data_IF_269205632603
#
_entry.id   IF_269205632603
#
_cell.length_a   1.000
_cell.length_b   1.000
_cell.length_c   1.000
_cell.angle_alpha   90.00
_cell.angle_beta   90.00
_cell.angle_gamma   90.00
#
_symmetry.space_group_name_H-M   'P 1'
#
loop_
_entity.id
_entity.type
_entity.pdbx_description
1 polymer ?
#
# COMPACT_ATOMS: atom_id res chain seq x y z
N UNK A 1 15.85 -11.96 -23.25
CA UNK A 1 16.31 -10.62 -23.00
C UNK A 1 16.48 -10.03 -21.88
N UNK A 2 17.01 -9.26 -21.22
CA UNK A 2 17.43 -8.47 -20.46
C UNK A 2 17.71 -6.86 -20.56
N UNK A 3 16.78 -5.84 -20.25
CA UNK A 3 17.27 -4.81 -20.72
C UNK A 3 15.95 -3.59 -19.89
N UNK A 4 15.91 -2.92 -19.43
CA UNK A 4 16.60 -1.84 -19.00
C UNK A 4 16.17 -1.07 -17.35
N UNK A 5 16.46 -1.35 -16.35
CA UNK A 5 15.53 -0.66 -15.24
C UNK A 5 16.93 0.87 -14.98
N UNK A 6 16.00 2.01 -15.09
CA UNK A 6 16.80 3.05 -14.73
C UNK A 6 17.17 3.38 -13.47
N UNK A 7 18.67 4.14 -13.24
CA UNK A 7 19.34 4.06 -12.08
C UNK A 7 19.06 4.86 -11.44
N UNK A 8 19.13 4.33 -10.10
CA UNK A 8 19.35 5.18 -9.28
C UNK A 8 17.94 6.64 -8.52
N UNK A 9 16.88 5.22 -7.70
CA UNK A 9 16.46 5.98 -6.58
C UNK A 9 16.33 4.94 -6.08
N UNK A 10 17.04 5.15 -4.63
CA UNK A 10 16.97 4.23 -3.40
C UNK A 10 15.90 4.21 -2.42
N UNK A 11 14.69 5.01 -2.69
CA UNK A 11 13.36 5.21 -2.54
C UNK A 11 12.50 3.96 -2.78
N UNK A 12 12.59 2.94 -2.99
CA UNK A 12 11.62 1.85 -3.79
C UNK A 12 12.81 0.48 -2.62
N UNK A 13 13.80 0.45 -2.64
CA UNK A 13 14.61 -0.52 -1.91
C UNK A 13 14.32 -1.00 -0.66
N UNK A 14 13.42 -0.24 0.07
CA UNK A 14 13.19 -0.68 2.10
C UNK A 14 12.19 -2.27 1.78
N UNK A 15 11.31 -1.60 0.63
CA UNK A 15 10.19 -2.65 0.66
C UNK A 15 10.75 -4.05 0.33
N UNK A 16 11.38 -4.34 -0.38
CA UNK A 16 12.12 -5.82 -1.44
C UNK A 16 13.07 -6.25 0.06
N UNK A 17 13.32 -5.42 1.30
CA UNK A 17 14.24 -6.69 2.06
C UNK A 17 13.44 -6.90 3.08
N UNK A 18 12.24 -6.20 3.57
CA UNK A 18 11.62 -6.92 4.52
C UNK A 18 10.83 -8.59 4.22
N UNK A 19 10.81 -8.74 2.86
CA UNK A 19 10.44 -10.13 2.12
C UNK A 19 11.21 -11.02 2.18
N UNK A 20 12.24 -10.65 1.96
CA UNK A 20 13.50 -11.87 1.74
C UNK A 20 13.74 -12.24 3.20
N UNK A 21 13.97 -11.16 4.44
CA UNK A 21 14.59 -11.47 5.33
C UNK A 21 13.97 -12.47 6.63
N UNK A 22 12.85 -12.54 6.30
CA UNK A 22 11.36 -13.28 6.95
C UNK A 22 12.14 -14.83 7.14
N UNK A 23 12.60 -15.37 6.06
CA UNK A 23 12.61 -16.58 5.76
C UNK A 23 13.74 -17.63 6.72
N UNK A 24 14.55 -16.87 7.10
CA UNK A 24 15.55 -17.41 7.89
C UNK A 24 16.78 -16.59 9.37
N UNK A 25 15.87 -18.08 10.18
CA UNK A 25 16.65 -18.02 11.06
C UNK A 25 15.43 -17.39 12.91
N UNK A 26 14.98 -18.76 13.93
CA UNK A 26 14.82 -19.03 15.15
C UNK A 26 14.52 -17.47 16.16
N UNK A 27 13.95 -17.38 17.27
CA UNK A 27 12.33 -18.01 17.35
C UNK A 27 11.38 -17.07 16.70
N UNK A 28 10.04 -17.38 16.88
CA UNK A 28 9.43 -16.99 16.32
C UNK A 28 8.85 -15.80 17.19
N UNK A 29 9.21 -14.61 16.97
CA UNK A 29 8.64 -13.57 17.69
C UNK A 29 7.12 -13.13 16.99
N UNK A 30 6.49 -12.28 17.82
CA UNK A 30 5.19 -12.00 18.01
C UNK A 30 5.06 -11.17 16.74
N UNK A 31 6.06 -10.45 16.26
CA UNK A 31 5.72 -9.36 15.44
C UNK A 31 5.86 -9.98 14.08
N UNK A 32 6.75 -11.26 13.60
CA UNK A 32 6.85 -11.85 12.45
C UNK A 32 5.44 -13.09 12.79
N UNK A 33 4.72 -13.74 13.35
CA UNK A 33 3.32 -14.15 13.32
C UNK A 33 2.66 -12.95 13.22
N UNK A 34 2.20 -11.49 13.50
CA UNK A 34 0.99 -10.74 12.57
C UNK A 34 1.12 -10.22 11.38
N UNK A 35 2.75 -10.24 11.21
CA UNK A 35 3.30 -9.83 9.80
C UNK A 35 2.84 -11.00 8.80
N UNK A 36 3.00 -12.32 9.31
CA UNK A 36 2.45 -13.06 8.25
C UNK A 36 0.99 -13.55 8.24
N UNK A 37 0.34 -13.44 9.37
CA UNK A 37 -0.87 -13.30 9.20
C UNK A 37 -1.76 -11.73 8.63
N UNK A 38 -1.13 -10.88 8.57
CA UNK A 38 -1.37 -9.81 7.85
C UNK A 38 -1.00 -10.20 6.05
N UNK A 39 -0.19 -10.80 5.82
CA UNK A 39 0.06 -11.61 4.41
C UNK A 39 -0.75 -12.47 3.84
N UNK A 40 -0.86 -13.48 4.58
CA UNK A 40 -1.98 -14.74 4.61
C UNK A 40 -3.24 -14.17 4.07
N UNK A 41 -3.68 -13.04 4.57
CA UNK A 41 -5.30 -12.65 4.57
C UNK A 41 -5.28 -11.73 3.01
N UNK A 42 -4.18 -11.03 2.98
CA UNK A 42 -3.98 -10.64 1.71
C UNK A 42 -4.11 -11.62 0.40
N UNK A 43 -2.92 -12.94 0.42
CA UNK A 43 -3.00 -13.62 -0.25
C UNK A 43 -4.33 -14.59 -0.58
N UNK A 44 -4.60 -14.98 0.50
CA UNK A 44 -6.06 -15.84 0.36
C UNK A 44 -7.59 -14.73 0.31
N UNK A 45 -7.40 -13.99 1.30
CA UNK A 45 -9.05 -13.62 1.10
C UNK A 45 -9.23 -12.04 0.12
N UNK A 46 -7.97 -11.31 -0.21
CA UNK A 46 -7.74 -10.28 -0.57
C UNK A 46 -8.02 -10.10 -2.18
N UNK A 47 -6.43 -10.96 -2.40
CA UNK A 47 -6.33 -11.45 -4.55
C UNK A 47 -7.34 -12.11 -5.03
N UNK A 48 -8.45 -13.03 -4.33
CA UNK A 48 -9.42 -13.54 -5.18
C UNK A 48 -10.75 -12.39 -5.47
N UNK A 49 -10.71 -11.64 -5.10
CA UNK A 49 -11.40 -10.20 -5.06
C UNK A 49 -11.38 -9.03 -6.27
N UNK A 50 -12.29 -8.70 -6.65
CA UNK A 50 -12.29 -7.64 -7.83
C UNK A 50 -11.70 -6.39 -7.61
N UNK A 51 -10.17 -6.13 -8.62
CA UNK A 51 -9.86 -4.90 -8.49
C UNK A 51 -10.45 -3.87 -7.77
N UNK A 52 -11.72 -3.47 -7.56
CA UNK A 52 -12.71 -2.48 -6.89
C UNK A 52 -12.16 -2.77 -5.27
N UNK A 53 -12.72 -3.93 -4.75
CA UNK A 53 -12.94 -4.48 -3.66
C UNK A 53 -11.31 -4.10 -3.24
N UNK A 54 -10.53 -4.32 -3.88
CA UNK A 54 -9.25 -4.53 -3.49
C UNK A 54 -8.92 -2.91 -2.96
N UNK A 55 -8.84 -1.98 -4.08
CA UNK A 55 -9.00 -0.28 -3.87
C UNK A 55 -9.71 -0.12 -2.72
N UNK A 56 -10.57 -0.57 -2.76
CA UNK A 56 -11.94 -0.09 -0.96
C UNK A 56 -10.90 -0.12 0.36
N UNK A 57 -10.38 -1.74 0.19
CA UNK A 57 -9.35 -1.82 1.51
C UNK A 57 -8.11 -0.89 1.47
N UNK A 58 -7.61 -0.62 0.20
CA UNK A 58 -6.29 0.81 0.05
C UNK A 58 -6.55 1.94 0.24
N UNK A 59 -8.07 2.25 0.13
CA UNK A 59 -8.91 3.68 0.50
C UNK A 59 -8.79 3.44 2.13
N UNK A 60 -9.20 2.54 2.28
CA UNK A 60 -9.58 2.48 4.14
C UNK A 60 -8.25 2.89 4.67
N UNK A 61 -7.45 1.98 4.52
CA UNK A 61 -5.74 2.12 5.05
C UNK A 61 -5.46 3.51 5.21
N UNK A 62 -5.87 4.34 3.91
CA UNK A 62 -5.31 5.19 4.06
C UNK A 62 -6.18 6.65 4.33
N UNK A 63 -7.63 6.73 4.88
CA UNK A 63 -8.07 6.81 5.87
C UNK A 63 -7.36 7.20 7.67
N UNK A 64 -6.59 6.07 7.80
CA UNK A 64 -6.04 6.19 8.76
C UNK A 64 -4.98 7.37 8.37
N UNK A 65 -4.18 7.74 7.63
CA UNK A 65 -3.96 8.86 7.68
C UNK A 65 -3.98 10.28 7.02
N UNK A 66 -4.95 10.38 7.12
CA UNK A 66 -6.14 11.62 6.39
C UNK A 66 -5.68 12.85 7.41
N UNK A 67 -5.60 12.92 8.29
CA UNK A 67 -5.64 14.18 9.44
C UNK A 67 -4.06 14.45 9.63
N UNK A 68 -3.17 13.92 8.63
CA UNK A 68 -1.73 13.91 8.03
C UNK A 68 -1.45 15.00 6.71
N UNK A 69 -2.70 14.66 6.21
CA UNK A 69 -2.66 15.36 4.65
C UNK A 69 -2.80 16.69 4.67
N UNK A 70 -1.93 16.93 3.89
CA UNK A 70 -1.86 18.50 3.33
C UNK A 70 -3.05 18.32 2.08
N UNK A 71 -2.92 19.51 1.76
CA UNK A 71 -4.10 19.52 0.52
C UNK A 71 -3.87 18.65 -0.82
N UNK A 72 -2.47 18.70 -0.95
CA UNK A 72 -2.15 17.86 -2.04
C UNK A 72 -2.27 16.56 -1.66
N UNK A 73 -1.94 15.71 -0.36
CA UNK A 73 -2.10 14.59 -0.18
C UNK A 73 -3.93 14.56 0.23
N UNK A 74 -4.74 15.42 0.29
CA UNK A 74 -6.00 14.99 0.37
C UNK A 74 -6.76 14.82 -1.05
N UNK A 75 -6.42 15.67 -1.84
CA UNK A 75 -6.47 15.65 -3.78
C UNK A 75 -6.22 14.04 -3.58
N UNK A 76 -4.54 13.49 -3.64
CA UNK A 76 -4.34 12.21 -3.81
C UNK A 76 -5.30 11.36 -3.22
N UNK A 77 -5.77 11.09 -2.06
CA UNK A 77 -6.84 11.00 -0.97
C UNK A 77 -8.64 10.56 -1.83
N UNK A 78 -8.66 11.64 -2.84
CA UNK A 78 -10.19 12.11 -3.18
C UNK A 78 -9.73 11.03 -4.76
N UNK A 79 -9.18 11.18 -5.41
CA UNK A 79 -8.05 10.34 -6.31
C UNK A 79 -8.43 8.85 -5.96
N UNK A 80 -7.91 8.34 -4.86
CA UNK A 80 -7.87 7.03 -4.40
C UNK A 80 -9.08 6.31 -3.93
N UNK A 81 -10.43 7.30 -3.53
CA UNK A 81 -11.82 7.12 -3.37
C UNK A 81 -12.37 7.09 -4.68
N UNK A 82 -12.20 7.66 -5.26
CA UNK A 82 -12.55 7.73 -6.80
C UNK A 82 -12.46 6.62 -7.73
N UNK A 83 -11.11 5.54 -7.56
CA UNK A 83 -10.71 4.79 -8.09
C UNK A 83 -11.72 3.66 -7.34
N UNK A 84 -12.06 3.55 -6.27
CA UNK A 84 -13.00 2.50 -5.77
C UNK A 84 -14.61 2.40 -6.46
N UNK A 85 -14.77 3.79 -7.23
CA UNK A 85 -15.71 3.77 -7.89
C UNK A 85 -16.18 3.53 -9.33
N UNK A 86 -14.30 3.49 -10.13
CA UNK A 86 -13.81 3.20 -11.07
C UNK A 86 -14.57 4.75 -12.35
N UNK A 87 -14.07 5.82 -11.72
CA UNK A 87 -14.79 6.87 -12.27
C UNK A 87 -13.40 8.10 -12.50
N UNK A 88 -12.04 7.14 -12.64
CA UNK A 88 -10.76 8.05 -12.92
C UNK A 88 -10.01 7.10 -13.80
N UNK A 89 -9.41 7.79 -14.45
CA UNK A 89 -7.97 7.39 -15.71
C UNK A 89 -6.92 7.01 -14.67
N UNK A 90 -6.38 6.03 -15.43
CA UNK A 90 -5.23 5.42 -15.33
C UNK A 90 -3.84 6.76 -15.10
N UNK A 91 -4.19 7.69 -16.04
CA UNK A 91 -2.98 9.05 -17.05
C UNK A 91 -3.45 9.76 -15.80
N UNK A 92 -4.52 9.96 -15.18
CA UNK A 92 -4.30 10.73 -14.32
C UNK A 92 -4.31 10.55 -13.09
N UNK A 93 -4.20 9.32 -12.71
CA UNK A 93 -3.45 8.51 -11.30
C UNK A 93 -1.65 8.25 -11.60
N UNK A 94 -0.93 8.21 -12.64
CA UNK A 94 -0.18 8.20 -12.52
C UNK A 94 0.37 9.68 -12.65
N UNK A 95 0.23 10.56 -13.10
CA UNK A 95 0.60 12.01 -13.32
C UNK A 95 0.54 12.88 -11.64
N UNK A 96 -0.58 12.37 -10.75
CA UNK A 96 -0.46 12.63 -9.35
C UNK A 96 0.46 12.33 -8.42
N UNK A 97 0.63 10.61 -8.85
CA UNK A 97 1.84 9.93 -7.95
C UNK A 97 3.04 10.24 -8.24
N UNK A 98 3.07 11.05 -9.30
CA UNK A 98 4.61 11.59 -10.29
C UNK A 98 4.84 12.68 -8.52
N UNK A 99 3.55 13.95 -8.91
CA UNK A 99 3.82 14.91 -8.22
C UNK A 99 3.94 14.34 -6.85
N UNK A 100 3.69 13.36 -6.03
CA UNK A 100 3.58 13.02 -4.78
C UNK A 100 4.76 12.48 -4.34
N UNK A 101 5.71 11.57 -5.57
CA UNK A 101 7.11 11.50 -5.51
C UNK A 101 8.36 12.46 -5.52
N UNK A 102 7.80 13.25 -6.34
CA UNK A 102 8.53 14.93 -6.11
C UNK A 102 8.89 15.11 -4.31
N UNK A 103 7.66 15.00 -3.82
CA UNK A 103 7.35 15.80 -2.47
C UNK A 103 8.35 15.14 -1.52
N UNK A 104 8.03 13.43 -1.97
CA UNK A 104 8.85 12.36 -0.32
C UNK A 104 10.23 12.81 0.08
N UNK A 105 10.54 12.66 0.90
CA UNK A 105 12.21 13.11 1.64
C UNK A 105 12.71 12.02 1.29
N UNK A 106 14.27 12.89 1.08
CA UNK A 106 15.42 11.88 0.65
C UNK A 106 15.38 10.82 1.83
N UNK A 107 15.07 11.06 2.73
CA UNK A 107 15.23 10.45 4.37
C UNK A 107 13.59 10.30 4.91
N UNK A 108 13.75 9.02 5.62
CA UNK A 108 11.88 8.69 6.76
C UNK A 108 10.98 8.62 5.68
N UNK A 109 10.03 7.92 6.23
CA UNK A 109 8.64 8.09 6.30
C UNK A 109 7.64 9.34 6.07
N UNK A 110 6.65 9.10 4.94
CA UNK A 110 6.12 10.22 4.41
C UNK A 110 4.74 9.46 4.58
N UNK A 111 3.57 10.79 4.63
CA UNK A 111 2.46 10.30 4.48
C UNK A 111 1.87 10.25 3.01
N UNK A 112 3.07 10.57 2.32
CA UNK A 112 2.23 10.32 0.87
C UNK A 112 2.53 8.79 0.77
N UNK A 113 3.00 8.16 1.16
CA UNK A 113 3.81 6.96 0.69
C UNK A 113 2.53 5.79 0.53
N UNK A 114 1.77 5.91 1.51
CA UNK A 114 0.41 5.10 1.18
C UNK A 114 -0.21 5.31 -0.02
N UNK A 115 -0.31 6.76 -0.19
CA UNK A 115 -1.20 7.25 -1.16
C UNK A 115 -0.95 6.59 -2.84
N UNK A 116 0.74 7.04 -2.43
CA UNK A 116 1.17 6.71 -3.94
C UNK A 116 1.40 5.27 -4.21
N UNK A 117 1.00 4.21 -3.47
CA UNK A 117 0.53 2.74 -3.76
C UNK A 117 -0.59 2.64 -3.95
N UNK A 118 -1.69 3.18 -3.21
CA UNK A 118 -3.10 3.21 -3.30
C UNK A 118 -3.20 3.52 -4.93
N UNK A 119 -2.37 5.02 -5.73
CA UNK A 119 -2.81 5.17 -6.81
C UNK A 119 -2.24 4.31 -7.58
N UNK A 120 -1.30 3.07 -7.64
CA UNK A 120 -0.27 2.58 -8.34
C UNK A 120 -1.56 1.86 -9.23
N UNK A 121 -1.32 1.78 -10.54
CA UNK A 121 -1.91 0.84 -11.31
C UNK A 121 -1.83 -0.34 -11.25
N UNK A 122 -3.27 -1.28 -11.80
CA UNK A 122 -2.88 -2.91 -11.74
C UNK A 122 -2.36 -3.22 -12.83
N UNK A 123 -1.57 -4.16 -12.64
CA UNK A 123 -0.31 -4.57 -13.59
C UNK A 123 -0.46 -5.89 -12.98
N UNK A 124 0.39 -6.81 -13.89
CA UNK A 124 1.37 -8.25 -13.81
C UNK A 124 2.32 -8.41 -12.70
N UNK A 125 3.24 -6.95 -12.57
CA UNK A 125 4.41 -6.77 -11.66
C UNK A 125 3.31 -6.14 -10.42
N UNK A 126 2.53 -5.20 -10.05
CA UNK A 126 2.07 -4.61 -9.28
C UNK A 126 0.36 -4.94 -9.24
N UNK A 127 0.01 -6.17 -8.52
CA UNK A 127 -1.32 -6.18 -8.52
C UNK A 127 -1.98 -5.74 -8.07
N UNK A 128 -3.51 -5.52 -7.58
CA UNK A 128 -4.08 -4.21 -6.98
C UNK A 128 -4.25 -4.76 -5.37
N UNK A 129 -4.26 -5.81 -5.47
CA UNK A 129 -4.22 -6.81 -3.80
C UNK A 129 -3.21 -6.71 -3.13
N UNK A 130 -2.11 -6.82 -4.17
CA UNK A 130 -0.39 -6.42 -3.44
C UNK A 130 -0.19 -4.73 -3.07
N UNK A 131 -0.19 -4.14 -3.71
CA UNK A 131 -0.45 -2.62 -3.56
C UNK A 131 -1.11 -2.09 -2.45
N UNK A 132 -2.20 -2.79 -1.93
CA UNK A 132 -3.01 -2.66 -1.20
C UNK A 132 -2.43 -2.74 0.26
N UNK A 133 -1.73 -4.01 0.22
CA UNK A 133 -0.75 -4.70 1.55
C UNK A 133 0.41 -3.82 1.88
N UNK A 134 1.27 -3.07 0.38
CA UNK A 134 1.78 -2.24 0.74
C UNK A 134 1.38 -1.20 1.31
N UNK A 135 0.25 -0.62 1.21
CA UNK A 135 -0.32 0.63 2.00
C UNK A 135 -0.68 0.49 3.25
N UNK A 136 -1.18 -0.97 3.71
CA UNK A 136 -0.80 -1.02 4.87
C UNK A 136 0.96 -1.19 5.77
N UNK A 137 1.62 -1.32 4.97
CA UNK A 137 3.03 -1.40 5.23
C UNK A 137 3.27 -0.63 5.37
N UNK A 138 3.35 0.61 4.62
CA UNK A 138 3.29 1.70 4.58
C UNK A 138 2.68 2.71 6.33
N UNK A 139 1.89 2.53 6.06
CA UNK A 139 0.83 2.78 7.43
C UNK A 139 1.72 2.28 8.84
N UNK A 140 1.72 1.19 8.79
CA UNK A 140 2.76 0.88 10.22
C UNK A 140 3.96 1.37 10.19
N UNK A 141 4.77 1.55 9.13
CA UNK A 141 5.95 2.32 9.14
C UNK A 141 6.11 4.18 9.68
N UNK A 142 4.51 4.56 9.48
CA UNK A 142 4.04 5.53 9.93
C UNK A 142 3.53 5.86 11.14
N UNK A 143 3.43 4.62 11.81
CA UNK A 143 2.99 4.47 13.24
C UNK A 143 1.36 4.53 13.69
N UNK A 144 0.94 4.45 12.42
CA UNK A 144 -0.51 4.93 12.66
C UNK A 144 -1.55 3.42 13.12
N UNK A 145 -1.22 2.78 12.57
CA UNK A 145 -1.48 1.35 12.84
C UNK A 145 -0.21 -0.28 12.82
N UNK A 146 -1.07 -1.02 13.70
CA UNK A 146 -0.27 -2.12 14.07
C UNK A 146 -0.73 -2.98 13.16
N UNK A 147 -0.01 -4.46 12.47
CA UNK A 147 -0.42 -5.61 11.78
C UNK A 147 -2.25 -6.09 12.42
N UNK A 148 -1.68 -6.13 14.01
CA UNK A 148 -3.08 -6.73 14.13
C UNK A 148 -4.44 -6.12 13.69
N UNK A 149 -4.22 -4.70 14.02
CA UNK A 149 -5.05 -3.71 13.90
C UNK A 149 -5.43 -3.55 12.37
N UNK A 150 -4.80 -3.70 11.24
CA UNK A 150 -4.94 -3.82 9.85
C UNK A 150 -5.32 -4.92 9.90
N UNK A 151 -5.00 -5.69 10.01
CA UNK A 151 -5.33 -7.14 9.59
C UNK A 151 -7.58 -7.77 9.98
N UNK A 152 -7.49 -7.12 11.77
CA UNK A 152 -8.87 -6.97 11.81
C UNK A 152 -9.88 -6.17 11.34
N UNK A 153 -9.36 -4.80 10.92
CA UNK A 153 -9.82 -3.66 9.64
C UNK A 153 -10.21 -4.50 8.36
N UNK A 154 -8.98 -5.43 7.92
CA UNK A 154 -9.07 -5.93 6.22
C UNK A 154 -10.52 -7.20 6.92
N UNK A 155 -10.76 -7.67 7.96
CA UNK A 155 -11.25 -9.03 8.06
C UNK A 155 -12.84 -7.63 8.18
N UNK A 156 -13.27 -6.66 8.64
CA UNK A 156 -14.45 -5.90 8.98
C UNK A 156 -14.78 -5.38 7.82
N UNK A 157 -13.93 -5.09 6.42
CA UNK A 157 -13.90 -4.70 5.44
C UNK A 157 -14.63 -5.64 4.39
N UNK A 158 -14.00 -7.13 4.34
CA UNK A 158 -14.74 -7.88 3.81
C UNK A 158 -15.61 -8.61 4.02
N UNK A 159 -15.73 -8.41 5.18
CA UNK A 159 -17.42 -8.62 5.68
C UNK A 159 -18.48 -7.80 5.41
N UNK A 160 -18.60 -6.58 4.76
CA UNK A 160 -19.06 -5.54 4.11
C UNK A 160 -19.47 -5.85 2.53
N UNK A 161 -18.40 -7.25 2.16
CA UNK A 161 -18.75 -7.11 0.83
C UNK A 161 -19.80 -8.61 0.08
#
# INVERSE_FOLDING_TARGET
MARLFPPKRKKYLRCYYICQSIIQSHPHSMEQQESKQYWEIFEIKVRPLTERQQRTIAYNFCLLIEKDLDDLGKGALKLVQQLTAGDISSEECTAYREQLQHRLPDEGTSPYSPLIWALTPHTASYPAWYSAAIVGLNVIDLGRSTFPELTDLTKEILNSF
#
